data_IF_022273693238
#
_entry.id   IF_022273693238
#
_cell.length_a   1.000
_cell.length_b   1.000
_cell.length_c   1.000
_cell.angle_alpha   90.00
_cell.angle_beta   90.00
_cell.angle_gamma   90.00
#
_symmetry.space_group_name_H-M   'P 1'
#
loop_
_entity.id
_entity.type
_entity.pdbx_description
1 polymer ?
#
# COMPACT_ATOMS: atom_id res chain seq x y z
N UNK A 1 -0.14 6.92 5.17
CA UNK A 1 0.49 7.66 4.85
C UNK A 1 0.26 8.29 3.80
N UNK A 2 1.41 9.39 3.58
CA UNK A 2 1.32 10.30 2.27
C UNK A 2 2.34 9.94 1.46
N UNK A 3 1.95 9.96 0.45
CA UNK A 3 3.08 9.72 -0.97
C UNK A 3 3.43 11.34 -1.36
N UNK A 4 4.27 11.23 -1.63
CA UNK A 4 4.85 12.53 -3.05
C UNK A 4 4.15 12.06 -4.24
N UNK A 5 4.13 13.05 -5.39
CA UNK A 5 3.59 13.12 -6.67
C UNK A 5 3.94 11.66 -7.62
N UNK A 6 5.17 11.55 -7.36
CA UNK A 6 5.40 10.08 -8.71
C UNK A 6 4.63 8.78 -7.75
N UNK A 7 5.02 8.80 -6.65
CA UNK A 7 4.58 7.62 -5.44
C UNK A 7 2.91 7.57 -5.56
N UNK A 8 1.96 8.46 -5.74
CA UNK A 8 0.51 8.51 -6.16
C UNK A 8 -0.01 8.09 -7.89
N UNK A 9 1.05 8.59 -8.37
CA UNK A 9 0.56 8.03 -10.11
C UNK A 9 0.57 6.97 -10.38
N UNK A 10 1.85 5.93 -9.54
CA UNK A 10 1.88 4.75 -9.62
C UNK A 10 1.06 4.08 -8.76
N UNK A 11 0.41 4.52 -7.96
CA UNK A 11 -0.35 3.83 -6.53
C UNK A 11 -2.02 3.81 -7.25
N UNK A 12 -2.13 5.11 -8.35
CA UNK A 12 -3.03 5.55 -9.02
C UNK A 12 -3.36 4.34 -10.30
N UNK A 13 -2.41 4.48 -11.01
CA UNK A 13 -2.27 3.13 -12.59
C UNK A 13 -2.41 1.79 -11.68
N UNK A 14 -1.67 1.18 -10.38
CA UNK A 14 -1.53 0.02 -10.23
C UNK A 14 -2.88 -0.49 -9.61
N UNK A 15 -3.82 0.23 -8.89
CA UNK A 15 -4.98 0.20 -8.56
C UNK A 15 -6.08 0.30 -9.57
N UNK A 16 -6.25 1.19 -10.80
CA UNK A 16 -6.44 1.10 -12.05
C UNK A 16 -6.61 -0.77 -12.57
N UNK A 17 -5.05 -1.11 -12.81
CA UNK A 17 -5.00 -2.39 -13.51
C UNK A 17 -5.46 -3.45 -12.50
N UNK A 18 -5.34 -3.46 -11.22
CA UNK A 18 -6.01 -4.20 -9.71
C UNK A 18 -7.57 -4.41 -10.17
N UNK A 19 -8.03 -3.19 -10.07
CA UNK A 19 -9.44 -3.01 -10.51
C UNK A 19 -9.80 -3.57 -11.64
N UNK A 20 -9.72 -3.22 -12.80
CA UNK A 20 -10.01 -3.59 -14.39
C UNK A 20 -9.96 -5.44 -14.27
N UNK A 21 -8.55 -6.10 -13.81
CA UNK A 21 -8.15 -7.32 -13.37
C UNK A 21 -9.49 -8.22 -12.87
N UNK A 22 -10.20 -7.55 -12.26
CA UNK A 22 -11.08 -8.09 -11.32
C UNK A 22 -11.11 -8.59 -9.98
N UNK A 23 -11.89 -9.42 -9.14
CA UNK A 23 -12.16 -9.90 -7.80
C UNK A 23 -10.95 -10.63 -7.56
N UNK A 24 -9.97 -11.28 -8.84
CA UNK A 24 -8.98 -12.15 -8.10
C UNK A 24 -7.26 -11.47 -8.12
N UNK A 25 -7.58 -10.41 -8.22
CA UNK A 25 -6.16 -8.96 -8.72
C UNK A 25 -6.19 -8.30 -6.57
N UNK A 26 -5.18 -8.36 -6.18
CA UNK A 26 -4.90 -7.79 -4.85
C UNK A 26 -3.71 -6.98 -5.09
N UNK A 27 -3.81 -5.03 -4.22
CA UNK A 27 -2.68 -4.73 -4.31
C UNK A 27 -1.69 -5.14 -2.74
N UNK A 28 -0.39 -6.02 -3.28
CA UNK A 28 0.28 -6.13 -2.03
C UNK A 28 1.42 -5.39 -1.60
N UNK A 29 1.33 -4.76 -0.44
CA UNK A 29 2.61 -4.53 0.18
C UNK A 29 3.19 -4.69 0.92
N UNK A 30 4.49 -4.78 0.57
CA UNK A 30 5.92 -5.54 1.32
C UNK A 30 6.90 -4.55 1.47
N UNK A 31 7.69 -4.88 2.71
CA UNK A 31 8.73 -4.26 3.10
C UNK A 31 9.55 -5.50 3.51
N UNK A 32 10.77 -5.37 3.19
CA UNK A 32 12.29 -6.44 3.57
C UNK A 32 11.82 -7.88 2.96
N UNK A 33 10.75 -8.23 1.88
CA UNK A 33 10.69 -9.12 1.64
C UNK A 33 9.38 -9.49 2.19
N UNK A 34 8.71 -9.05 3.35
CA UNK A 34 7.55 -9.58 3.82
C UNK A 34 6.76 -8.93 3.77
N UNK A 35 5.42 -9.75 3.81
CA UNK A 35 3.52 -9.09 2.93
C UNK A 35 3.24 -8.32 4.44
N UNK A 36 2.75 -6.82 4.42
CA UNK A 36 2.66 -6.51 5.16
C UNK A 36 1.00 -6.18 4.95
N UNK A 37 0.45 -6.25 3.31
CA UNK A 37 -1.13 -6.47 3.55
C UNK A 37 -1.11 -6.33 2.07
N UNK A 38 -2.18 -6.91 2.03
CA UNK A 38 -3.01 -7.45 0.52
C UNK A 38 -4.45 -7.21 0.24
N UNK A 39 -5.10 -6.27 0.33
CA UNK A 39 -5.84 -5.52 -0.17
C UNK A 39 -6.76 -5.08 -1.64
N UNK A 40 -8.18 -6.09 -1.76
CA UNK A 40 -8.73 -5.80 -2.79
C UNK A 40 -9.01 -4.85 -3.64
N UNK A 41 -8.52 -4.22 -4.44
CA UNK A 41 -9.22 -2.68 -5.25
C UNK A 41 -10.67 -2.61 -5.83
N UNK A 42 -11.41 -1.97 -5.18
CA UNK A 42 -12.98 -1.81 -5.65
C UNK A 42 -13.06 -0.87 -6.90
N UNK A 43 -12.07 0.16 -6.87
CA UNK A 43 -11.84 0.72 -8.13
C UNK A 43 -10.34 2.07 -7.94
N UNK A 44 -9.95 2.56 -8.73
CA UNK A 44 -8.66 3.95 -8.99
C UNK A 44 -9.03 4.30 -7.55
N UNK A 45 -7.45 4.09 -6.39
CA UNK A 45 -6.98 5.01 -5.79
C UNK A 45 -6.73 6.43 -5.96
N UNK A 46 -7.55 7.23 -5.55
CA UNK A 46 -7.09 8.82 -6.14
C UNK A 46 -6.59 9.30 -4.88
N UNK A 47 -5.62 10.09 -4.84
CA UNK A 47 -4.90 10.92 -3.64
C UNK A 47 -3.70 10.50 -3.12
N UNK A 48 -3.17 11.76 -2.45
CA UNK A 48 -1.89 11.12 -1.89
C UNK A 48 -2.08 10.19 -0.55
N UNK A 49 -2.78 10.09 0.18
CA UNK A 49 -3.30 9.77 1.45
C UNK A 49 -3.49 8.12 1.29
N UNK A 50 -2.91 7.10 1.81
CA UNK A 50 -3.13 5.42 2.06
C UNK A 50 -3.46 5.54 3.29
N UNK A 51 -4.46 4.71 3.55
CA UNK A 51 -4.96 3.35 4.98
C UNK A 51 -4.48 2.39 4.27
N UNK A 52 -3.98 2.09 5.25
CA UNK A 52 -3.57 0.42 5.80
C UNK A 52 -3.49 -0.45 6.97
N UNK A 53 -4.32 -1.46 6.81
CA UNK A 53 -4.71 -2.18 7.78
C UNK A 53 -3.76 -2.23 8.35
N UNK A 54 -3.25 -2.50 9.65
CA UNK A 54 -1.81 -3.02 10.22
C UNK A 54 -2.41 -4.16 11.46
N UNK A 55 -1.63 -5.64 11.50
CA UNK A 55 -2.10 -6.52 12.22
C UNK A 55 -2.08 -5.86 13.77
N UNK A 56 -2.98 -6.70 14.73
CA UNK A 56 -3.07 -5.74 15.89
C UNK A 56 -1.47 -6.70 16.83
N UNK A 57 -0.86 -7.58 16.23
CA UNK A 57 0.26 -7.93 16.50
C UNK A 57 1.66 -7.22 16.24
N UNK A 58 1.35 -6.24 15.46
CA UNK A 58 2.45 -5.64 14.92
C UNK A 58 2.31 -3.91 15.09
N UNK A 59 3.38 -3.49 15.66
CA UNK A 59 3.74 -1.92 16.03
C UNK A 59 3.85 -1.08 14.71
N UNK A 60 2.47 -0.70 14.39
CA UNK A 60 2.46 0.99 13.82
C UNK A 60 3.23 1.22 12.97
N UNK A 61 3.83 1.78 14.10
CA UNK A 61 5.04 2.82 14.04
C UNK A 61 6.45 1.74 13.74
N UNK A 62 7.19 0.85 13.81
CA UNK A 62 7.88 0.10 13.43
C UNK A 62 7.54 -0.01 11.95
N UNK A 63 6.38 -0.17 11.14
CA UNK A 63 6.01 -0.16 9.95
C UNK A 63 6.21 0.65 9.13
N UNK A 64 5.94 2.26 9.61
CA UNK A 64 6.23 3.41 8.91
C UNK A 64 7.64 3.60 9.31
N UNK A 65 8.35 3.43 9.75
CA UNK A 65 9.83 3.12 9.85
C UNK A 65 10.33 3.16 9.11
N UNK A 66 9.55 1.33 8.90
CA UNK A 66 10.48 0.71 7.42
C UNK A 66 10.00 1.26 6.10
N UNK A 67 8.75 1.66 6.04
CA UNK A 67 8.67 1.92 5.34
C UNK A 67 9.19 3.83 4.56
N UNK A 68 9.35 4.00 5.59
CA UNK A 68 10.10 5.73 5.07
C UNK A 68 11.93 5.34 5.03
N UNK A 69 12.18 3.80 5.39
CA UNK A 69 13.44 3.93 5.33
C UNK A 69 14.47 4.08 6.59
N UNK A 70 13.61 4.61 7.49
CA UNK A 70 14.27 4.79 9.08
C UNK A 70 14.78 3.67 9.59
N UNK A 71 16.19 3.28 9.35
CA UNK A 71 16.33 2.09 10.34
C UNK A 71 16.80 2.66 11.52
N UNK A 72 15.36 1.88 12.34
CA UNK A 72 15.52 2.34 13.79
C UNK A 72 16.57 1.85 14.51
#
# INVERSE_FOLDING_TARGET
>A
MTLDSDGAEVVQKLSTEASEAGESARLVTKSDGDILSAVRVQGSLQGESLQMAVPEDVDANVVVSRLNGDEG
#
